data_IF_248338330547
#
_entry.id   IF_248338330547
#
_cell.length_a   1.000
_cell.length_b   1.000
_cell.length_c   1.000
_cell.angle_alpha   90.00
_cell.angle_beta   90.00
_cell.angle_gamma   90.00
#
_symmetry.space_group_name_H-M   'P 1'
#
loop_
_entity.id
_entity.type
_entity.pdbx_description
1 polymer ?
#
# COMPACT_ATOMS: atom_id res chain seq x y z
N UNK A 1 8.40 11.22 -0.25
CA UNK A 1 8.98 11.91 -0.05
C UNK A 1 9.89 11.85 1.31
N UNK A 2 10.89 12.32 2.06
CA UNK A 2 11.49 13.03 3.14
C UNK A 2 10.80 13.48 4.06
N UNK A 3 9.69 13.89 3.93
CA UNK A 3 8.30 14.14 4.62
C UNK A 3 7.93 12.89 5.45
N UNK A 4 7.85 11.88 5.19
CA UNK A 4 6.40 10.69 5.38
C UNK A 4 6.96 10.28 6.78
N UNK A 5 6.11 10.17 8.14
CA UNK A 5 6.52 9.86 9.13
C UNK A 5 7.08 8.17 8.97
N UNK A 6 6.77 7.11 7.72
CA UNK A 6 7.13 5.86 7.61
C UNK A 6 8.83 5.48 7.37
N UNK A 7 9.45 6.55 7.26
CA UNK A 7 10.95 6.86 7.28
C UNK A 7 11.67 6.37 7.90
N UNK A 8 12.68 5.76 8.73
CA UNK A 8 14.00 5.60 9.24
C UNK A 8 14.25 6.89 9.45
N UNK A 9 15.28 7.27 10.17
CA UNK A 9 16.30 8.54 10.04
C UNK A 9 16.90 8.35 9.35
N UNK A 10 17.90 7.13 9.20
CA UNK A 10 18.94 6.61 7.82
C UNK A 10 18.10 7.13 6.42
N UNK A 11 16.87 6.30 6.44
CA UNK A 11 16.43 6.42 4.95
C UNK A 11 15.70 8.09 4.70
N UNK A 12 15.41 8.59 5.45
CA UNK A 12 15.21 9.92 5.03
C UNK A 12 16.09 11.03 5.04
N UNK A 13 17.10 10.87 5.60
CA UNK A 13 18.37 11.77 5.03
C UNK A 13 18.90 11.46 4.07
N UNK A 14 18.81 10.03 3.48
CA UNK A 14 19.38 9.54 1.84
C UNK A 14 18.34 10.15 0.99
N UNK A 15 17.19 10.29 1.30
CA UNK A 15 16.17 10.65 0.28
C UNK A 15 16.70 12.18 0.59
N UNK A 16 16.74 12.84 1.61
CA UNK A 16 16.73 14.86 1.41
C UNK A 16 18.56 14.92 1.06
N UNK A 17 19.32 13.95 0.73
CA UNK A 17 21.03 14.32 0.12
C UNK A 17 20.79 14.22 -1.16
N UNK A 18 19.73 13.23 -1.45
CA UNK A 18 18.99 12.86 -3.03
C UNK A 18 17.71 14.00 -4.14
N UNK A 19 18.03 15.16 -3.18
CA UNK A 19 17.15 16.41 -3.28
C UNK A 19 15.97 16.14 -2.95
N UNK A 20 15.67 15.16 -2.02
CA UNK A 20 13.99 14.65 -2.08
C UNK A 20 13.52 13.63 -2.72
N UNK A 21 14.10 13.22 -3.51
CA UNK A 21 13.88 12.33 -4.45
C UNK A 21 14.59 10.83 -3.47
N UNK A 22 13.57 9.24 -4.33
CA UNK A 22 13.79 8.48 -3.62
C UNK A 22 15.46 7.64 -5.04
N UNK A 23 16.21 7.37 -3.87
CA UNK A 23 17.80 7.33 -4.10
C UNK A 23 17.38 5.58 -5.04
N UNK A 24 17.98 5.93 -6.47
CA UNK A 24 17.67 4.41 -7.50
C UNK A 24 18.51 3.10 -6.76
N UNK A 25 19.62 3.37 -5.98
CA UNK A 25 20.16 2.08 -5.21
C UNK A 25 19.14 1.55 -3.99
N UNK A 26 18.42 2.55 -3.52
CA UNK A 26 17.14 2.23 -2.78
C UNK A 26 15.89 1.19 -3.41
N UNK A 27 16.27 1.14 -4.61
CA UNK A 27 14.72 0.84 -5.63
C UNK A 27 15.15 -0.72 -5.45
N UNK A 28 14.87 -1.24 -4.64
CA UNK A 28 14.42 -2.87 -4.21
C UNK A 28 13.61 -3.49 -3.20
N UNK A 29 12.88 -4.25 -3.15
CA UNK A 29 11.86 -4.56 -1.99
C UNK A 29 12.75 -4.83 -0.71
N UNK A 30 13.81 -5.63 -0.83
CA UNK A 30 14.36 -5.52 0.68
C UNK A 30 14.96 -3.84 1.05
N UNK A 31 15.19 -3.02 0.41
CA UNK A 31 15.92 -1.67 0.75
C UNK A 31 14.82 -1.22 0.96
N UNK A 32 13.43 -1.08 0.40
CA UNK A 32 12.53 -0.32 0.72
C UNK A 32 11.95 -0.55 2.18
N UNK A 33 11.33 -2.30 2.35
CA UNK A 33 11.86 -2.59 3.62
C UNK A 33 12.55 -1.89 4.96
N UNK A 34 13.59 -1.91 4.53
CA UNK A 34 14.41 -1.74 5.79
C UNK A 34 14.71 -0.05 5.80
N UNK A 35 14.05 0.85 4.69
CA UNK A 35 14.17 2.08 4.81
C UNK A 35 12.76 2.53 5.76
N UNK A 36 12.01 1.72 6.29
CA UNK A 36 9.95 1.65 6.70
C UNK A 36 10.31 1.35 8.63
N UNK A 37 9.64 2.67 9.15
CA UNK A 37 9.52 2.23 10.33
C UNK A 37 8.00 2.75 10.90
N UNK A 38 7.44 1.55 10.98
CA UNK A 38 6.36 1.95 12.10
C UNK A 38 5.47 1.04 12.69
N UNK A 39 5.06 0.92 13.89
CA UNK A 39 4.22 0.00 14.43
C UNK A 39 3.25 -0.60 13.98
N UNK A 40 2.34 0.44 13.66
CA UNK A 40 0.95 0.20 13.05
C UNK A 40 0.78 1.53 12.23
N UNK A 41 -0.44 0.97 11.28
CA UNK A 41 -1.36 1.71 10.36
C UNK A 41 -2.70 1.99 10.92
N UNK A 42 -3.05 2.74 11.58
CA UNK A 42 -4.68 2.87 11.71
C UNK A 42 -5.07 3.37 10.27
N UNK A 43 -6.13 2.66 9.87
CA UNK A 43 -7.18 3.14 8.96
C UNK A 43 -8.56 3.52 9.36
N UNK A 44 -9.25 4.65 9.51
CA UNK A 44 -10.29 4.87 9.62
C UNK A 44 -11.34 5.36 8.68
N UNK A 45 -12.48 5.21 8.07
CA UNK A 45 -13.62 5.43 7.18
C UNK A 45 -14.64 5.45 8.10
N UNK A 46 -15.60 6.88 7.42
CA UNK A 46 -16.20 7.49 8.19
C UNK A 46 -17.29 7.81 7.34
N UNK A 47 -18.28 8.03 7.09
CA UNK A 47 -19.19 7.98 5.98
C UNK A 47 -21.23 7.94 7.20
N UNK A 48 -21.94 8.68 5.78
CA UNK A 48 -23.06 8.60 6.19
C UNK A 48 -23.94 7.41 5.60
N UNK A 49 -24.95 6.47 6.03
CA UNK A 49 -25.75 5.37 5.12
C UNK A 49 -26.58 6.39 4.52
N UNK A 50 -26.79 6.05 2.92
CA UNK A 50 -27.91 6.60 2.25
C UNK A 50 -29.13 5.96 2.80
N UNK A 51 -29.25 4.84 3.21
CA UNK A 51 -30.43 3.93 3.92
C UNK A 51 -30.32 3.90 4.77
N UNK A 52 -30.09 5.01 5.75
CA UNK A 52 -30.62 5.04 7.09
C UNK A 52 -30.54 6.32 7.89
N UNK A 53 -29.55 7.05 6.60
CA UNK A 53 -28.66 8.78 7.23
C UNK A 53 -28.17 8.64 8.52
N UNK A 54 -27.76 7.32 9.54
CA UNK A 54 -26.64 7.25 10.19
C UNK A 54 -25.18 7.69 9.73
N UNK A 55 -24.92 8.39 10.69
CA UNK A 55 -23.54 7.73 10.59
C UNK A 55 -22.70 6.51 11.09
N UNK A 56 -22.05 6.41 9.93
CA UNK A 56 -21.41 4.64 9.62
C UNK A 56 -19.86 5.40 9.96
N UNK A 57 -18.97 4.04 10.84
CA UNK A 57 -17.24 3.88 11.67
C UNK A 57 -17.15 2.75 11.26
N UNK A 58 -16.17 2.38 10.58
CA UNK A 58 -15.07 1.64 10.43
C UNK A 58 -13.12 1.77 10.55
N UNK A 59 -12.40 1.13 10.90
CA UNK A 59 -11.71 0.76 11.16
C UNK A 59 -10.83 -0.27 11.37
N UNK A 60 -9.58 -0.29 10.41
CA UNK A 60 -8.52 -1.10 10.11
C UNK A 60 -7.22 -1.35 10.77
N UNK A 61 -6.39 -1.49 11.52
CA UNK A 61 -5.33 -1.73 12.05
C UNK A 61 -4.55 -2.72 10.87
N UNK A 62 -2.84 -2.47 10.28
CA UNK A 62 -1.84 -2.89 9.59
C UNK A 62 -1.15 -2.88 10.21
N UNK A 63 -0.11 -3.85 10.31
CA UNK A 63 0.45 -4.32 11.16
C UNK A 63 1.91 -4.16 10.32
N UNK A 64 3.33 -4.44 10.66
CA UNK A 64 4.43 -4.37 9.66
C UNK A 64 4.32 -5.31 9.09
N UNK A 65 3.90 -6.58 9.38
CA UNK A 65 3.65 -7.99 8.88
C UNK A 65 2.50 -7.96 7.80
N UNK A 66 2.01 -6.86 7.48
CA UNK A 66 0.83 -7.22 7.03
C UNK A 66 1.40 -6.15 5.62
N UNK A 67 2.73 -5.73 5.58
CA UNK A 67 2.81 -4.84 4.67
C UNK A 67 3.19 -5.96 3.06
N UNK A 68 3.19 -5.55 2.10
CA UNK A 68 3.63 -5.90 0.98
C UNK A 68 4.41 -5.16 -0.28
N UNK A 69 5.98 -5.38 0.24
CA UNK A 69 6.73 -4.30 -0.82
C UNK A 69 6.63 -5.02 -2.31
N UNK A 70 6.63 -4.01 -2.90
CA UNK A 70 6.79 -4.40 -4.53
C UNK A 70 5.68 -5.19 -5.09
N UNK A 71 4.62 -5.03 -4.45
CA UNK A 71 3.15 -5.61 -4.89
C UNK A 71 2.42 -4.21 -5.13
N UNK A 72 1.49 -4.66 -6.08
CA UNK A 72 -0.02 -3.36 -6.29
C UNK A 72 -1.06 -4.30 -6.76
N UNK A 73 -2.31 -4.40 -6.27
CA UNK A 73 -3.35 -4.63 -6.13
C UNK A 73 -4.17 -4.80 -7.36
N UNK A 74 -4.48 -5.74 -7.75
CA UNK A 74 -5.16 -6.63 -9.30
C UNK A 74 -6.27 -5.40 -9.25
N UNK A 75 -6.90 -5.64 -11.03
CA UNK A 75 -7.62 -4.58 -11.06
C UNK A 75 -9.12 -5.05 -10.83
N UNK A 76 -10.24 -4.68 -10.27
CA UNK A 76 -11.24 -5.28 -9.47
C UNK A 76 -12.08 -5.31 -11.11
N UNK A 77 -11.81 -3.92 -11.89
CA UNK A 77 -13.01 -3.86 -12.38
C UNK A 77 -12.48 -4.77 -13.93
N UNK A 78 -14.29 -4.77 -14.64
CA UNK A 78 -13.64 -5.47 -15.62
C UNK A 78 -15.44 -5.30 -16.60
N UNK A 79 -15.36 -5.16 -18.21
CA UNK A 79 -16.11 -5.40 -18.77
C UNK A 79 -17.06 -6.31 -18.36
N UNK A 80 -18.50 -6.60 -18.09
CA UNK A 80 -19.23 -7.22 -18.45
C UNK A 80 -20.08 -7.58 -19.95
N UNK A 81 -21.10 -8.71 -19.44
CA UNK A 81 -21.74 -9.15 -21.09
C UNK A 81 -22.77 -7.80 -21.52
N UNK A 82 -23.08 -6.83 -20.92
CA UNK A 82 -23.95 -6.21 -21.16
C UNK A 82 -23.05 -4.76 -21.41
N UNK A 83 -22.03 -5.05 -21.30
CA UNK A 83 -21.21 -3.22 -21.46
C UNK A 83 -20.84 -3.01 -20.52
N UNK A 84 -21.99 -2.95 -19.00
CA UNK A 84 -21.36 -2.38 -18.11
C UNK A 84 -20.14 -2.61 -17.59
N UNK A 85 -19.63 -1.75 -16.67
CA UNK A 85 -18.49 -1.92 -15.72
C UNK A 85 -18.99 -3.06 -14.22
N UNK A 86 -18.42 -4.05 -14.51
CA UNK A 86 -18.38 -4.86 -13.00
C UNK A 86 -17.48 -4.64 -12.22
N UNK A 87 -17.43 -5.36 -10.75
CA UNK A 87 -16.78 -4.93 -9.98
C UNK A 87 -16.34 -6.72 -9.63
N UNK A 88 -15.09 -6.90 -9.41
CA UNK A 88 -15.17 -8.64 -9.05
C UNK A 88 -14.05 -8.54 -7.34
N UNK A 89 -15.31 -8.73 -6.61
CA UNK A 89 -15.21 -8.77 -5.14
C UNK A 89 -14.08 -9.85 -4.65
N UNK A 90 -14.05 -10.39 -4.85
CA UNK A 90 -13.32 -12.00 -4.74
C UNK A 90 -11.43 -11.37 -5.18
N UNK A 91 -11.35 -10.58 -5.95
CA UNK A 91 -9.64 -10.01 -6.29
C UNK A 91 -9.46 -8.73 -4.98
N UNK A 92 -10.15 -8.58 -4.22
CA UNK A 92 -10.23 -7.26 -3.04
C UNK A 92 -8.44 -7.42 -2.73
N UNK A 93 -8.22 -8.23 -1.97
CA UNK A 93 -6.86 -8.74 -1.67
C UNK A 93 -6.22 -9.33 -2.27
N UNK A 94 -5.93 -9.58 -3.70
CA UNK A 94 -5.28 -10.06 -4.93
C UNK A 94 -4.38 -8.99 -5.16
N UNK A 95 -2.96 -9.13 -4.99
CA UNK A 95 -2.07 -8.45 -5.33
C UNK A 95 -1.49 -8.99 -6.64
N UNK A 96 -0.68 -8.14 -7.29
CA UNK A 96 0.71 -8.93 -8.34
C UNK A 96 1.96 -8.04 -7.76
N UNK A 97 2.98 -8.82 -8.58
CA UNK A 97 4.35 -7.80 -8.40
C UNK A 97 4.46 -6.69 -9.42
N UNK A 98 5.08 -6.20 -9.04
CA UNK A 98 5.38 -4.94 -9.60
C UNK A 98 6.57 -4.91 -10.70
N UNK A 99 6.57 -4.09 -12.21
CA UNK A 99 7.42 -4.41 -12.77
C UNK A 99 8.98 -3.64 -12.93
N UNK A 100 9.90 -3.76 -13.15
CA UNK A 100 11.20 -2.72 -12.79
C UNK A 100 11.84 -3.10 -11.20
N UNK A 101 11.41 -2.91 -9.99
CA UNK A 101 11.73 -3.33 -8.82
C UNK A 101 11.71 -4.68 -7.98
N UNK A 102 10.54 -5.44 -8.71
CA UNK A 102 10.24 -7.04 -8.42
C UNK A 102 9.33 -6.80 -7.14
N UNK A 103 8.79 -8.14 -6.41
CA UNK A 103 8.46 -8.47 -5.22
C UNK A 103 9.11 -8.81 -4.70
N UNK A 104 8.82 -9.02 -2.99
CA UNK A 104 9.35 -9.48 -1.69
C UNK A 104 9.04 -10.71 -1.75
N UNK A 105 9.80 -11.71 -1.25
CA UNK A 105 8.77 -12.96 -0.30
C UNK A 105 8.04 -12.68 0.20
N UNK A 106 7.01 -13.64 -0.13
CA UNK A 106 5.28 -13.85 0.37
C UNK A 106 5.29 -14.69 1.29
N UNK A 107 6.22 -16.30 1.22
CA UNK A 107 6.32 -17.11 1.78
C UNK A 107 7.17 -17.19 3.27
N UNK A 108 8.01 -16.38 3.12
CA UNK A 108 9.69 -16.17 4.25
C UNK A 108 9.70 -15.23 4.85
N UNK A 109 8.35 -14.78 5.59
CA UNK A 109 8.28 -13.26 6.00
C UNK A 109 8.08 -13.12 7.50
#
# INVERSE_FOLDING_TARGET
DDSSPLLTHEARRRVRKNGGHWPDEMNSPGKVRDSLLFNQILVSLNGVSNVSGADIFAQKIYDYVDLAVGYHFVNLLYKGKDENLEVDVSLINDVREQAGGGGEDLLNR
#
